data_IF_198591097022
#
_entry.id   IF_198591097022
#
_cell.length_a   1.000
_cell.length_b   1.000
_cell.length_c   1.000
_cell.angle_alpha   90.00
_cell.angle_beta   90.00
_cell.angle_gamma   90.00
#
_symmetry.space_group_name_H-M   'P 1'
#
loop_
_entity.id
_entity.type
_entity.pdbx_description
1 polymer ?
#
# COMPACT_ATOMS: atom_id res chain seq x y z
N UNK A 1 11.55 -11.53 -9.94
CA UNK A 1 10.33 -11.26 -10.76
C UNK A 1 9.92 -10.21 -9.76
N UNK A 2 9.20 -9.12 -9.94
CA UNK A 2 8.01 -8.40 -9.10
C UNK A 2 6.83 -8.76 -9.17
N UNK A 3 6.20 -9.17 -8.02
CA UNK A 3 4.65 -9.53 -8.13
C UNK A 3 4.13 -8.44 -7.25
N UNK A 4 3.01 -8.10 -7.28
CA UNK A 4 1.65 -7.08 -6.83
C UNK A 4 1.10 -8.03 -6.05
N UNK A 5 0.53 -7.05 -4.39
CA UNK A 5 -0.26 -8.19 -3.94
C UNK A 5 -1.38 -7.24 -3.26
N UNK A 6 -2.41 -7.74 -2.53
CA UNK A 6 -3.36 -6.64 -2.16
C UNK A 6 -3.10 -6.89 -0.18
N UNK A 7 -2.88 -5.76 0.10
CA UNK A 7 -2.63 -5.58 1.30
C UNK A 7 -3.67 -4.79 2.04
N UNK A 8 -4.06 -5.34 3.37
CA UNK A 8 -5.14 -4.34 4.41
C UNK A 8 -4.49 -3.38 4.77
N UNK A 9 -4.95 -2.10 4.50
CA UNK A 9 -4.72 -1.17 5.69
C UNK A 9 -5.71 -0.73 7.14
N UNK A 10 -5.43 0.04 7.44
CA UNK A 10 -6.28 0.89 8.54
C UNK A 10 -7.05 1.85 8.56
N UNK A 11 -8.05 1.89 8.60
CA UNK A 11 -9.14 3.20 7.61
C UNK A 11 -8.28 4.10 7.90
N UNK A 12 -8.75 5.17 6.80
CA UNK A 12 -8.30 6.43 6.43
C UNK A 12 -6.30 6.43 6.58
N UNK A 13 -5.64 5.56 6.20
CA UNK A 13 -4.43 5.09 6.65
C UNK A 13 -3.74 4.48 5.16
N UNK A 14 -4.64 4.70 4.35
CA UNK A 14 -3.70 4.27 2.83
C UNK A 14 -2.75 5.24 2.65
N UNK A 15 -3.21 6.44 2.40
CA UNK A 15 -1.66 7.39 1.93
C UNK A 15 -0.62 7.43 3.11
N UNK A 16 -0.57 7.07 4.48
CA UNK A 16 0.22 6.67 5.21
C UNK A 16 1.25 5.37 4.94
N UNK A 17 0.45 4.67 5.12
CA UNK A 17 0.94 3.26 4.45
C UNK A 17 1.75 2.98 3.52
N UNK A 18 1.20 3.69 2.46
CA UNK A 18 1.85 3.72 0.94
C UNK A 18 2.95 4.59 0.95
N UNK A 19 3.30 6.04 1.79
CA UNK A 19 4.58 6.29 1.84
C UNK A 19 5.70 5.82 2.68
N UNK A 20 4.99 5.15 3.91
CA UNK A 20 5.73 4.47 4.67
C UNK A 20 6.66 3.26 4.00
N UNK A 21 5.97 2.48 2.82
CA UNK A 21 6.29 0.99 2.08
C UNK A 21 7.00 1.72 1.10
N UNK A 22 6.67 2.92 1.06
CA UNK A 22 8.06 3.48 -0.38
C UNK A 22 9.53 3.50 0.10
N UNK A 23 9.15 4.36 1.50
CA UNK A 23 10.33 4.89 1.92
C UNK A 23 11.16 3.90 2.47
N UNK A 24 11.01 1.95 2.59
CA UNK A 24 11.45 1.01 2.43
C UNK A 24 11.70 0.65 1.66
N UNK A 25 11.58 1.07 0.31
CA UNK A 25 11.77 0.70 -0.62
C UNK A 25 10.82 -0.34 -1.66
N UNK A 26 9.49 -0.66 -1.12
CA UNK A 26 8.47 -1.53 -1.77
C UNK A 26 7.98 -0.07 -2.51
N UNK A 27 7.59 -0.84 -3.79
CA UNK A 27 6.63 -0.19 -4.79
C UNK A 27 5.20 -0.21 -4.16
N UNK A 28 4.25 0.92 -4.10
CA UNK A 28 2.97 0.47 -2.86
C UNK A 28 1.98 2.06 -4.61
N UNK A 29 0.87 1.21 -4.44
CA UNK A 29 -0.15 2.16 -4.98
C UNK A 29 -1.14 1.60 -4.84
N UNK A 30 -1.83 3.00 -4.55
CA UNK A 30 -3.56 3.73 -3.95
C UNK A 30 -3.96 3.63 -4.75
N UNK A 31 -5.32 2.91 -5.96
CA UNK A 31 -5.75 3.74 -6.64
C UNK A 31 -6.98 4.89 -6.47
N UNK A 32 -6.90 6.01 -6.88
CA UNK A 32 -7.94 7.13 -6.45
C UNK A 32 -8.31 7.31 -8.04
N UNK A 33 -9.91 7.99 -7.67
CA UNK A 33 -10.53 8.30 -8.88
C UNK A 33 -10.57 9.70 -8.22
N UNK A 34 -10.61 10.73 -9.18
CA UNK A 34 -11.76 12.17 -9.15
C UNK A 34 -13.04 11.97 -9.86
N UNK A 35 -13.40 12.24 -8.47
CA UNK A 35 -15.38 12.27 -8.48
C UNK A 35 -15.66 13.65 -8.35
N UNK A 36 -16.40 14.80 -8.79
CA UNK A 36 -16.65 15.77 -8.35
C UNK A 36 -15.81 16.62 -7.49
N UNK A 37 -14.32 16.94 -8.34
CA UNK A 37 -13.34 17.53 -8.37
C UNK A 37 -12.91 16.91 -6.85
N UNK A 38 -13.08 15.93 -6.91
CA UNK A 38 -12.18 15.23 -5.13
C UNK A 38 -11.68 13.98 -5.72
N UNK A 39 -10.64 14.14 -4.69
CA UNK A 39 -9.84 12.63 -5.01
C UNK A 39 -10.87 11.54 -4.20
N UNK A 40 -10.74 10.00 -4.35
CA UNK A 40 -11.64 9.26 -3.64
C UNK A 40 -11.03 7.82 -4.02
N UNK A 41 -10.19 7.31 -2.67
CA UNK A 41 -9.83 5.82 -2.62
C UNK A 41 -10.55 5.03 -3.37
N UNK A 42 -10.49 4.13 -4.21
CA UNK A 42 -11.56 3.37 -5.20
C UNK A 42 -11.31 2.08 -4.19
N UNK A 43 -10.19 1.52 -3.63
CA UNK A 43 -10.27 0.37 -2.52
C UNK A 43 -9.69 0.92 -0.98
N UNK A 44 -10.86 1.70 -0.49
CA UNK A 44 -10.82 2.06 1.30
C UNK A 44 -10.51 0.87 1.88
N UNK A 45 -9.17 1.22 2.83
CA UNK A 45 -8.61 -0.17 3.37
C UNK A 45 -7.78 -1.18 2.87
N UNK A 46 -7.40 -0.69 1.66
CA UNK A 46 -6.46 -1.58 0.62
C UNK A 46 -5.19 -0.87 -0.26
N UNK A 47 -4.44 -1.71 -0.24
CA UNK A 47 -3.35 -1.01 -1.21
C UNK A 47 -2.90 -2.01 -1.70
N UNK A 48 -1.85 -1.87 -3.36
CA UNK A 48 -1.40 -2.44 -3.91
C UNK A 48 -0.12 -2.40 -3.57
N UNK A 49 0.98 -3.79 -3.27
CA UNK A 49 2.27 -3.61 -2.87
C UNK A 49 2.69 -4.52 -3.84
N UNK A 50 3.66 -4.11 -4.36
CA UNK A 50 4.74 -4.94 -5.43
C UNK A 50 6.37 -5.02 -4.48
N UNK A 51 6.01 -6.28 -4.51
CA UNK A 51 7.26 -7.28 -4.06
C UNK A 51 7.98 -7.97 -4.47
N UNK A 52 9.53 -7.94 -4.61
CA UNK A 52 10.56 -8.84 -5.02
C UNK A 52 10.62 -9.79 -4.17
N UNK A 53 10.38 -11.00 -4.39
CA UNK A 53 10.58 -12.36 -3.17
C UNK A 53 11.95 -12.64 -3.19
N UNK A 54 12.58 -12.44 -4.44
CA UNK A 54 14.17 -12.72 -4.02
C UNK A 54 14.60 -12.01 -3.41
N UNK A 55 14.94 -10.31 -3.62
CA UNK A 55 15.51 -9.54 -2.46
C UNK A 55 14.55 -9.10 -1.80
N UNK A 56 13.62 -9.03 -1.41
CA UNK A 56 12.22 -8.23 -0.21
C UNK A 56 12.03 -9.28 0.54
N UNK A 57 11.46 -9.26 1.73
CA UNK A 57 11.02 -9.56 2.81
C UNK A 57 9.82 -9.01 2.97
N UNK A 58 8.37 -9.91 3.70
CA UNK A 58 7.23 -10.07 3.50
C UNK A 58 7.01 -9.09 5.42
N UNK A 59 7.80 -9.55 5.88
CA UNK A 59 7.85 -8.80 7.60
C UNK A 59 8.07 -7.57 7.67
N UNK A 60 8.81 -6.69 6.97
CA UNK A 60 8.66 -5.15 6.98
C UNK A 60 7.31 -4.52 6.84
N UNK A 61 6.86 -5.49 5.94
CA UNK A 61 5.18 -4.94 5.59
C UNK A 61 4.05 -4.64 6.30
N UNK A 62 4.36 -5.94 7.05
CA UNK A 62 3.49 -6.18 8.22
C UNK A 62 3.72 -5.41 9.15
N UNK A 63 4.90 -5.30 9.75
CA UNK A 63 4.77 -3.71 10.63
C UNK A 63 5.14 -2.82 10.35
N UNK A 64 4.67 -2.18 9.13
CA UNK A 64 4.86 -1.04 8.63
C UNK A 64 3.40 -0.19 9.19
N UNK A 65 3.59 1.15 9.83
CA UNK A 65 2.68 1.66 10.57
C UNK A 65 1.51 1.82 9.22
N UNK A 66 0.49 1.60 9.21
CA UNK A 66 -0.73 2.52 8.67
C UNK A 66 -1.13 0.85 7.94
N UNK A 67 -0.34 -0.23 7.86
CA UNK A 67 -0.90 -1.41 8.06
C UNK A 67 -1.51 -2.47 8.72
N UNK A 68 -2.68 -2.70 7.86
CA UNK A 68 -2.80 -4.00 8.98
C UNK A 68 -2.70 -5.67 8.10
N UNK A 69 -2.99 -6.43 9.56
CA UNK A 69 -3.32 -7.75 8.82
C UNK A 69 -4.08 -8.16 8.28
#
# INVERSE_FOLDING_TARGET
MKNWYLIKTKPRQEKKAKQNLENQGYGAFCPIAKINNRNVVLFPGYLFVQLNEKTQNWSPINSTKGVSH
#
